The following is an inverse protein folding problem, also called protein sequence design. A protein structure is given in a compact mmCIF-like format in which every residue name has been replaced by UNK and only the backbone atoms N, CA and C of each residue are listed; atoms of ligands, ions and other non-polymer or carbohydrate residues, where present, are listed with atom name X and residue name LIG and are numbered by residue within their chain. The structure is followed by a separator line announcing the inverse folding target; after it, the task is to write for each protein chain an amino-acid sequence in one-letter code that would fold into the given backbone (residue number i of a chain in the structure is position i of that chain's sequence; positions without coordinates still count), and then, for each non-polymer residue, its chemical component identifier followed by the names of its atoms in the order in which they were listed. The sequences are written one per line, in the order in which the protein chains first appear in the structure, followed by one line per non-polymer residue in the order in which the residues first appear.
data_IF_451468882418
#
_entry.id   IF_451468882418
#
_cell.length_a   1.000
_cell.length_b   1.000
_cell.length_c   1.000
_cell.angle_alpha   90.00
_cell.angle_beta   90.00
_cell.angle_gamma   90.00
#
_symmetry.space_group_name_H-M   'P 1'
#
loop_
_entity.id
_entity.type
_entity.pdbx_description
1 polymer ?
#
# COMPACT_ATOMS: atom_id res chain seq x y z
N UNK A 1 9.11 9.47 -2.55
CA UNK A 1 9.28 9.19 -4.20
C UNK A 1 9.49 10.41 -4.83
N UNK A 2 10.67 10.21 -5.80
CA UNK A 2 11.68 11.48 -6.50
C UNK A 2 12.00 10.61 -7.97
N UNK A 3 12.69 11.81 -8.80
CA UNK A 3 13.02 11.21 -9.90
C UNK A 3 13.77 9.84 -10.48
N UNK A 4 14.74 9.38 -9.11
CA UNK A 4 15.55 8.35 -8.72
C UNK A 4 15.13 7.08 -8.86
N UNK A 5 13.65 7.29 -8.66
CA UNK A 5 12.90 5.76 -8.30
C UNK A 5 12.32 5.31 -9.45
N UNK A 6 12.11 4.00 -9.58
CA UNK A 6 11.83 3.33 -10.48
C UNK A 6 10.50 2.43 -10.34
N UNK A 7 9.32 2.56 -10.62
CA UNK A 7 7.93 2.23 -10.36
C UNK A 7 7.49 0.79 -11.20
N UNK A 8 7.13 0.02 -10.86
CA UNK A 8 6.74 -1.19 -11.52
C UNK A 8 5.05 -0.81 -11.39
N UNK A 9 4.23 -0.61 -12.86
CA UNK A 9 3.19 -0.20 -13.02
C UNK A 9 2.32 -1.90 -13.00
N UNK A 10 1.50 -2.47 -12.85
CA UNK A 10 0.50 -3.54 -12.65
C UNK A 10 -0.48 -3.73 -12.30
N UNK A 11 -1.64 -2.80 -11.75
CA UNK A 11 -2.45 -2.43 -11.52
C UNK A 11 -3.40 -2.12 -12.54
N UNK A 12 -4.76 -1.97 -13.53
CA UNK A 12 -5.34 -1.85 -14.69
C UNK A 12 -4.78 0.06 -14.67
N UNK A 13 -4.91 0.38 -15.79
CA UNK A 13 -4.73 1.92 -15.47
C UNK A 13 -5.84 2.83 -15.88
N UNK A 14 -6.97 2.44 -16.05
CA UNK A 14 -8.61 2.70 -16.20
C UNK A 14 -8.71 2.57 -14.65
N UNK A 15 -8.15 2.07 -13.45
CA UNK A 15 -8.76 2.09 -12.01
C UNK A 15 -8.12 3.30 -11.68
N UNK A 16 -8.90 3.66 -10.99
CA UNK A 16 -8.26 5.52 -10.32
C UNK A 16 -6.70 5.38 -9.50
N UNK A 17 -6.68 4.42 -9.03
CA UNK A 17 -5.58 3.60 -8.02
C UNK A 17 -4.08 3.87 -8.52
N UNK A 18 -4.71 3.29 -9.76
CA UNK A 18 -2.89 2.91 -10.85
C UNK A 18 -2.96 4.54 -11.69
N UNK A 19 -4.00 4.87 -12.21
CA UNK A 19 -3.99 6.15 -13.12
C UNK A 19 -3.23 6.65 -12.24
N UNK A 20 -3.71 7.36 -10.91
CA UNK A 20 -3.59 8.29 -10.08
C UNK A 20 -1.59 8.19 -9.30
N UNK A 21 -1.59 6.99 -9.06
CA UNK A 21 -0.42 6.62 -7.56
C UNK A 21 0.38 6.07 -8.53
N UNK A 22 -0.24 5.39 -9.39
CA UNK A 22 0.84 4.26 -10.23
C UNK A 22 1.28 5.47 -11.48
N UNK A 23 0.69 5.81 -12.50
CA UNK A 23 0.73 6.54 -13.59
C UNK A 23 1.02 8.46 -13.29
N UNK A 24 -0.09 9.14 -13.01
CA UNK A 24 -0.06 10.58 -12.50
C UNK A 24 1.71 11.12 -11.43
N UNK A 25 1.46 10.29 -10.47
CA UNK A 25 2.56 10.36 -9.37
C UNK A 25 3.86 10.50 -10.20
N UNK A 26 4.31 9.10 -11.08
CA UNK A 26 5.19 8.84 -11.29
C UNK A 26 6.15 9.66 -12.26
N UNK A 27 5.00 10.22 -13.26
CA UNK A 27 5.01 11.48 -14.25
C UNK A 27 5.34 12.40 -13.23
N UNK A 28 4.30 13.29 -12.78
CA UNK A 28 4.73 14.19 -11.70
C UNK A 28 6.49 14.29 -11.00
N UNK A 29 6.60 13.49 -10.76
CA UNK A 29 8.43 13.12 -9.87
C UNK A 29 9.15 13.01 -10.98
N UNK A 30 9.00 12.85 -12.34
CA UNK A 30 10.17 12.56 -13.06
C UNK A 30 10.59 10.96 -12.97
N UNK A 31 9.57 9.98 -12.46
CA UNK A 31 10.01 8.88 -11.92
C UNK A 31 10.15 8.41 -13.11
N UNK A 32 11.12 7.27 -13.52
CA UNK A 32 10.89 5.62 -14.14
C UNK A 32 10.07 4.89 -14.18
N UNK A 33 9.37 4.95 -15.43
CA UNK A 33 8.11 3.78 -15.29
C UNK A 33 8.25 2.34 -15.91
N UNK A 34 8.02 1.51 -15.50
CA UNK A 34 8.14 -0.30 -16.44
C UNK A 34 6.58 -0.81 -16.37
N UNK A 35 6.29 -1.64 -16.89
CA UNK A 35 4.97 -1.90 -17.08
C UNK A 35 4.93 -3.34 -16.83
N UNK A 36 4.82 -3.69 -16.12
CA UNK A 36 4.49 -5.30 -15.47
C UNK A 36 4.04 -6.46 -16.69
N UNK A 37 5.01 -7.29 -17.01
CA UNK A 37 4.25 -8.33 -18.10
C UNK A 37 3.21 -9.48 -17.49
N UNK A 38 2.72 -9.18 -16.61
CA UNK A 38 1.67 -10.06 -15.57
C UNK A 38 2.22 -10.63 -14.44
N UNK A 39 1.04 -11.24 -13.94
CA UNK A 39 1.23 -11.54 -12.49
C UNK A 39 2.27 -12.66 -12.42
N UNK A 40 2.65 -13.44 -13.59
CA UNK A 40 3.83 -14.39 -13.03
C UNK A 40 4.92 -14.06 -13.06
N UNK A 41 5.24 -12.55 -13.76
CA UNK A 41 6.61 -11.65 -13.73
C UNK A 41 6.81 -10.42 -13.21
N UNK A 42 6.05 -10.65 -12.10
CA UNK A 42 5.93 -9.52 -10.84
C UNK A 42 7.24 -9.68 -10.18
N UNK A 43 7.96 -10.47 -9.90
CA UNK A 43 9.27 -10.89 -9.09
C UNK A 43 10.06 -10.92 -9.98
N UNK A 44 10.27 -11.34 -11.55
CA UNK A 44 11.09 -10.93 -12.52
C UNK A 44 11.27 -9.66 -12.62
N UNK A 45 10.49 -8.81 -12.95
CA UNK A 45 10.41 -7.81 -13.01
C UNK A 45 10.53 -6.55 -12.29
N UNK A 46 9.99 -6.81 -10.85
CA UNK A 46 10.60 -5.86 -9.85
C UNK A 46 12.44 -6.15 -9.88
N UNK A 47 13.02 -7.37 -10.29
CA UNK A 47 14.47 -7.13 -10.65
C UNK A 47 15.05 -7.15 -11.35
N UNK A 48 14.92 -7.08 -13.10
CA UNK A 48 14.90 -6.80 -13.95
C UNK A 48 15.10 -5.43 -14.33
N UNK A 49 13.92 -5.09 -13.69
CA UNK A 49 13.69 -3.08 -13.68
C UNK A 49 14.35 -2.70 -12.91
N UNK A 50 15.59 -3.07 -11.58
CA UNK A 50 15.65 -2.77 -10.65
C UNK A 50 15.08 -1.53 -9.50
N UNK A 51 13.23 -2.16 -9.53
CA UNK A 51 11.92 -1.74 -9.21
C UNK A 51 12.21 -0.98 -8.07
N UNK A 52 11.95 0.42 -7.60
CA UNK A 52 12.21 0.57 -6.26
C UNK A 52 11.10 1.39 -5.53
N UNK A 53 9.61 0.91 -6.25
CA UNK A 53 8.03 1.39 -5.93
C UNK A 53 7.66 0.83 -6.57
N UNK A 54 6.51 -0.07 -6.14
CA UNK A 54 5.43 -0.73 -6.55
C UNK A 54 3.90 -0.52 -5.73
N UNK A 55 2.58 -0.66 -6.12
CA UNK A 55 1.88 -1.04 -5.59
C UNK A 55 0.63 -2.05 -5.93
N UNK A 56 0.11 -3.16 -5.26
CA UNK A 56 -0.19 -4.00 -5.68
C UNK A 56 -1.51 -4.38 -5.03
N UNK A 57 -2.50 -5.42 -4.94
CA UNK A 57 -3.66 -5.49 -3.65
C UNK A 57 -2.87 -7.12 -2.89
N UNK A 58 -3.58 -6.90 -1.79
CA UNK A 58 -3.38 -7.44 -0.58
C UNK A 58 -3.04 -8.95 -0.82
N UNK A 59 -3.69 -9.59 -2.21
CA UNK A 59 -3.37 -11.29 -2.55
C UNK A 59 -1.97 -11.10 -2.96
N UNK A 60 -1.35 -9.99 -3.77
CA UNK A 60 -0.19 -10.01 -4.46
C UNK A 60 0.84 -9.76 -3.06
N UNK A 61 0.78 -9.89 -2.01
CA UNK A 61 1.55 -9.72 -0.83
C UNK A 61 1.32 -10.83 -0.25
N UNK A 62 0.26 -11.28 0.12
CA UNK A 62 0.29 -12.44 0.89
C UNK A 62 0.37 -13.75 -0.32
N UNK A 63 0.24 -13.75 -1.50
CA UNK A 63 1.52 -14.95 -2.23
C UNK A 63 2.56 -14.75 -2.13
N UNK A 64 3.25 -13.51 -2.09
CA UNK A 64 4.68 -13.71 -1.90
C UNK A 64 5.05 -14.06 -0.09
N UNK A 65 4.59 -13.61 0.06
CA UNK A 65 5.04 -14.27 1.56
C UNK A 65 4.52 -15.38 1.85
N UNK A 66 3.25 -16.35 1.20
CA UNK A 66 3.43 -17.61 1.57
C UNK A 66 4.44 -18.39 0.66
N UNK A 67 4.80 -17.92 -0.78
CA UNK A 67 6.05 -18.71 -1.24
C UNK A 67 6.91 -18.49 -0.49
N UNK A 68 7.33 -17.38 0.14
CA UNK A 68 8.83 -16.75 1.13
C UNK A 68 8.89 -17.90 2.02
N UNK A 69 7.80 -18.04 2.64
CA UNK A 69 7.93 -19.18 4.00
C UNK A 69 7.86 -20.28 3.59
N UNK A 70 7.43 -20.64 2.71
CA UNK A 70 7.54 -22.55 2.10
C UNK A 70 8.82 -22.50 1.52
N UNK A 71 8.91 -21.66 1.12
CA UNK A 71 10.75 -21.45 0.40
C UNK A 71 11.86 -21.63 1.78
N UNK A 72 11.25 -21.28 2.37
CA UNK A 72 12.23 -21.13 4.27
C UNK A 72 12.15 -22.01 4.98
N UNK A 73 10.68 -22.89 4.62
CA UNK A 73 10.23 -23.94 5.45
C UNK A 73 11.12 -25.26 4.68
N UNK A 74 10.71 -25.28 3.56
CA UNK A 74 11.82 -26.17 2.53
C UNK A 74 13.16 -25.96 2.42
N UNK A 75 14.09 -24.88 2.82
CA UNK A 75 15.06 -25.33 3.54
C UNK A 75 15.96 -25.58 5.05
N UNK A 76 15.14 -25.16 5.60
CA UNK A 76 15.03 -25.60 7.32
C UNK A 76 14.94 -24.50 8.03
N UNK A 77 15.26 -23.45 7.70
CA UNK A 77 15.15 -21.87 8.21
C UNK A 77 13.88 -21.22 8.72
N UNK A 78 12.77 -21.73 8.59
CA UNK A 78 11.58 -21.09 8.65
C UNK A 78 11.83 -20.48 10.52
N UNK A 79 11.91 -21.12 11.72
CA UNK A 79 12.00 -21.10 12.86
C UNK A 79 13.12 -20.42 12.84
N UNK A 80 14.22 -20.62 12.17
CA UNK A 80 15.60 -19.26 12.65
C UNK A 80 14.93 -18.08 11.79
N UNK A 81 14.02 -17.89 10.82
CA UNK A 81 14.26 -16.77 10.74
C UNK A 81 12.68 -16.08 11.58
N UNK A 82 11.79 -16.58 12.00
CA UNK A 82 10.62 -16.29 12.63
C UNK A 82 11.40 -16.03 14.04
N UNK A 83 12.21 -16.58 15.08
CA UNK A 83 12.97 -15.98 15.75
C UNK A 83 13.61 -14.81 15.60
N UNK A 84 14.45 -14.85 14.43
CA UNK A 84 15.18 -12.97 14.43
C UNK A 84 14.41 -12.34 13.65
N UNK A 85 12.95 -12.55 13.44
CA UNK A 85 11.97 -11.59 13.15
C UNK A 85 11.47 -10.62 14.71
N UNK A 86 11.01 -11.99 15.83
CA UNK A 86 10.68 -11.21 17.31
C UNK A 86 11.64 -10.56 17.71
N UNK A 87 13.12 -11.13 17.38
CA UNK A 87 14.36 -10.75 18.37
C UNK A 87 14.89 -9.05 18.17
N UNK A 88 14.55 -9.41 16.49
CA UNK A 88 14.65 -7.86 15.58
C UNK A 88 13.34 -6.56 15.47
N UNK A 89 12.56 -6.98 16.26
CA UNK A 89 11.06 -6.02 15.82
C UNK A 89 11.43 -4.88 16.28
N UNK A 90 12.37 -4.43 17.46
CA UNK A 90 12.13 -3.05 17.78
C UNK A 90 13.69 -2.20 16.93
N UNK A 91 14.91 -3.14 16.22
CA UNK A 91 15.43 -2.40 15.40
C UNK A 91 14.73 -1.79 14.20
N UNK A 92 15.41 -0.84 13.84
CA UNK A 92 15.10 0.17 12.38
C UNK A 92 15.52 -0.10 10.83
N UNK A 93 14.66 -0.07 10.36
CA UNK A 93 14.13 -0.28 8.83
C UNK A 93 15.19 -0.82 8.39
N UNK A 94 16.42 0.23 7.96
CA UNK A 94 17.68 -0.37 7.67
C UNK A 94 18.40 -1.23 8.07
N UNK A 95 18.53 -2.01 9.44
CA UNK A 95 19.14 -2.38 10.32
C UNK A 95 18.23 -4.33 9.89
N UNK A 96 17.00 -4.01 10.20
CA UNK A 96 16.24 -5.19 9.28
C UNK A 96 16.96 -5.48 8.21
N UNK A 97 17.11 -5.07 7.16
CA UNK A 97 17.44 -5.24 5.74
C UNK A 97 18.54 -5.73 5.66
N UNK A 98 19.54 -5.22 6.51
CA UNK A 98 20.83 -6.16 6.42
C UNK A 98 20.98 -7.33 6.99
N UNK A 99 19.76 -7.91 8.35
CA UNK A 99 19.79 -9.24 8.61
C UNK A 99 19.04 -10.02 7.99
N UNK A 100 18.05 -9.22 7.05
CA UNK A 100 17.33 -10.01 6.26
C UNK A 100 17.60 -9.86 4.76
N UNK A 101 18.56 -9.64 4.45
CA UNK A 101 19.31 -9.39 3.06
C UNK A 101 18.83 -10.51 2.11
N UNK A 102 18.74 -11.69 2.67
CA UNK A 102 18.62 -12.94 1.55
C UNK A 102 16.60 -12.96 0.84
N UNK A 103 15.84 -12.21 2.21
CA UNK A 103 14.80 -12.22 1.87
C UNK A 103 14.88 -10.40 0.58
N UNK A 104 15.38 -9.46 1.16
CA UNK A 104 15.36 -8.32 0.15
C UNK A 104 15.93 -8.69 -1.07
N UNK A 105 17.11 -9.41 -1.14
CA UNK A 105 17.33 -9.99 -2.70
C UNK A 105 16.02 -10.58 -3.57
N UNK A 106 15.38 -11.48 -2.99
CA UNK A 106 14.25 -12.11 -3.46
C UNK A 106 13.62 -11.15 -4.69
N UNK A 107 13.64 -9.67 -4.31
CA UNK A 107 12.75 -8.36 -4.54
C UNK A 107 14.21 -7.39 -4.85
N UNK A 108 15.10 -8.04 -5.65
CA UNK A 108 16.33 -7.19 -5.71
C UNK A 108 17.20 -6.25 -5.48
N UNK A 109 17.31 -6.40 -3.80
CA UNK A 109 17.30 -5.18 -3.18
C UNK A 109 17.51 -3.95 -3.01
N UNK A 110 17.05 -3.11 -4.28
CA UNK A 110 16.59 -1.94 -4.78
C UNK A 110 14.73 -1.54 -3.93
N UNK A 111 13.99 -2.18 -3.46
CA UNK A 111 12.77 -1.54 -3.29
C UNK A 111 13.15 -1.09 -1.65
N UNK A 112 12.37 0.41 -2.13
CA UNK A 112 12.35 1.34 -0.74
C UNK A 112 11.09 1.24 -0.55
N UNK A 113 9.45 1.10 -1.27
CA UNK A 113 8.63 0.86 -0.54
C UNK A 113 7.65 -0.14 -1.57
N UNK A 114 6.84 -0.44 -0.77
CA UNK A 114 5.49 -1.38 -1.39
C UNK A 114 4.16 -0.72 -0.95
N UNK A 115 2.69 -0.47 -1.37
CA UNK A 115 1.72 0.15 -1.22
C UNK A 115 0.81 -1.10 -1.39
N UNK A 116 -0.17 -1.48 -0.49
CA UNK A 116 -1.35 -1.97 -0.43
C UNK A 116 -2.47 -1.22 -0.48
N UNK A 117 -3.30 -1.65 -1.54
CA UNK A 117 -4.33 -0.88 -1.73
C UNK A 117 -5.86 -1.88 -2.22
N UNK A 118 -6.76 -1.26 -2.52
CA UNK A 118 -7.57 -1.94 -2.53
C UNK A 118 -8.63 -2.88 -1.96
N UNK A 119 -8.00 -3.35 -0.64
CA UNK A 119 -8.66 -4.40 0.20
C UNK A 119 -8.10 -4.25 1.53
N UNK A 120 -8.38 -4.70 2.58
CA UNK A 120 -7.32 -4.65 3.86
C UNK A 120 -6.34 -5.83 3.35
N UNK A 121 -5.60 -5.48 4.01
CA UNK A 121 -3.70 -6.37 4.50
C UNK A 121 -4.43 -7.25 5.26
N UNK A 122 -3.95 -8.20 5.66
CA UNK A 122 -3.78 -9.66 6.10
C UNK A 122 -2.53 -8.97 7.13
N UNK A 123 -2.85 -8.84 8.43
CA UNK A 123 -2.07 -8.12 9.65
C UNK A 123 -0.85 -8.82 10.37
N UNK A 124 -0.75 -10.29 9.65
CA UNK A 124 0.33 -11.08 9.63
C UNK A 124 1.38 -11.00 8.53
N UNK A 125 0.64 -11.09 7.42
CA UNK A 125 1.35 -10.07 6.29
C UNK A 125 2.10 -9.29 6.59
N UNK A 126 1.70 -8.16 6.73
CA UNK A 126 1.61 -7.21 6.97
C UNK A 126 3.02 -6.11 7.91
N UNK A 127 2.68 -7.41 9.14
CA UNK A 127 3.58 -7.01 10.02
C UNK A 127 4.81 -7.76 9.88
N UNK A 128 5.00 -8.89 8.91
CA UNK A 128 5.85 -9.92 8.32
C UNK A 128 7.07 -8.86 7.65
N UNK A 129 6.28 -8.39 6.67
CA UNK A 129 7.51 -7.34 5.67
C UNK A 129 8.22 -6.17 6.25
N UNK A 130 7.11 -5.85 7.44
CA UNK A 130 7.94 -4.67 8.51
C UNK A 130 8.86 -5.55 9.19
N UNK A 131 8.85 -6.42 9.76
CA UNK A 131 9.84 -7.44 10.40
C UNK A 131 11.23 -8.00 9.68
N UNK A 132 10.95 -8.10 8.16
CA UNK A 132 12.29 -8.12 7.13
C UNK A 132 12.53 -6.57 6.72
N UNK A 133 12.22 -5.57 7.48
CA UNK A 133 12.42 -4.42 6.89
C UNK A 133 12.04 -3.85 5.77
N UNK A 134 11.23 -4.28 4.95
CA UNK A 134 10.13 -3.66 3.95
C UNK A 134 9.72 -3.15 4.17
N UNK A 135 9.34 -1.56 4.03
CA UNK A 135 8.77 -0.66 3.52
C UNK A 135 7.40 -1.11 2.97
N UNK A 136 5.93 -1.88 3.88
CA UNK A 136 5.12 -2.40 3.13
C UNK A 136 3.80 -1.24 3.99
N UNK A 137 3.23 -0.26 3.00
CA UNK A 137 2.33 1.00 3.93
C UNK A 137 0.72 0.52 2.98
N UNK A 138 -0.03 0.41 3.82
CA UNK A 138 -1.37 0.21 3.19
C UNK A 138 -1.85 1.87 2.69
N UNK A 139 -2.43 1.80 2.13
CA UNK A 139 -3.82 2.68 1.31
C UNK A 139 -5.18 2.96 1.33
N UNK A 140 -5.94 3.77 1.89
CA UNK A 140 -7.53 3.98 1.64
C UNK A 140 -7.98 4.76 0.93
N UNK A 141 -9.09 4.01 0.45
CA UNK A 141 -9.59 5.65 -0.36
C UNK A 141 -10.57 5.16 -1.00
N UNK A 142 -11.43 5.78 -2.31
CA UNK A 142 -12.61 5.07 -3.29
C UNK A 142 -12.59 5.80 -4.60
N UNK A 143 -13.10 5.37 -5.42
CA UNK A 143 -13.22 6.54 -6.91
C UNK A 143 -13.25 7.46 -6.59
N UNK A 144 -14.70 7.90 -5.81
CA UNK A 144 -14.60 8.87 -5.45
C UNK A 144 -13.74 10.25 -4.61
N UNK A 145 -12.53 9.50 -4.14
CA UNK A 145 -11.78 10.32 -3.22
C UNK A 145 -10.73 10.34 -4.26
N UNK A 146 -10.17 9.95 -5.58
CA UNK A 146 -9.91 10.17 -6.36
C UNK A 146 -8.10 9.64 -6.42
N UNK A 147 -7.84 8.63 -5.85
CA UNK A 147 -8.45 7.74 -5.43
C UNK A 147 -8.34 8.05 -3.43
N UNK A 148 -7.26 8.29 -2.98
CA UNK A 148 -6.52 8.41 -1.59
C UNK A 148 -7.12 9.22 -0.74
N UNK A 149 -7.88 8.64 0.53
CA UNK A 149 -8.46 9.26 1.57
C UNK A 149 -6.95 9.17 2.65
N UNK A 150 -6.45 8.58 3.24
CA UNK A 150 -5.49 8.57 4.02
C UNK A 150 -4.17 7.16 3.59
N UNK A 151 -3.33 7.49 3.74
CA UNK A 151 -1.95 6.01 3.95
C UNK A 151 -1.17 6.30 5.02
N UNK A 152 -0.46 5.18 5.31
CA UNK A 152 0.50 4.88 6.39
C UNK A 152 1.91 5.58 5.76
N UNK A 153 2.41 5.72 6.86
CA UNK A 153 3.88 6.44 6.72
C UNK A 153 4.57 5.16 7.89
N UNK A 154 6.08 5.32 7.36
CA UNK A 154 6.64 4.94 8.26
C UNK A 154 6.97 5.22 9.71
N UNK A 155 6.25 6.80 10.19
CA UNK A 155 6.35 7.60 10.97
C UNK A 155 5.20 7.35 12.07
N UNK A 156 4.43 6.69 11.09
CA UNK A 156 2.68 6.98 11.64
C UNK A 156 1.94 5.10 11.70
N UNK A 157 3.43 4.26 11.10
CA UNK A 157 2.94 2.56 10.87
C UNK A 157 2.01 2.04 12.10
N UNK A 158 0.65 1.43 11.64
CA UNK A 158 0.24 0.68 13.23
C UNK A 158 -0.40 -0.30 12.07
N UNK A 159 0.33 -1.78 12.64
CA UNK A 159 -0.63 -2.70 11.69
C UNK A 159 -2.31 -2.82 11.82
N UNK A 160 -2.33 -3.26 10.59
CA UNK A 160 -4.36 -3.17 10.57
C UNK A 160 -4.71 -1.50 10.64
N UNK A 161 -3.82 -0.81 10.72
CA UNK A 161 -4.48 0.58 10.23
C UNK A 161 -4.65 1.12 8.37
N UNK A 162 -5.02 2.30 8.50
CA UNK A 162 -5.31 2.79 6.92
C UNK A 162 -4.37 4.07 6.59
N UNK A 163 -3.69 4.07 8.64
CA UNK A 163 -2.89 5.96 8.18
C UNK A 163 -3.88 6.94 8.68
N UNK A 164 -2.86 7.92 8.35
CA UNK A 164 -3.86 9.22 8.70
C UNK A 164 -4.29 9.90 7.23
N UNK A 165 -5.32 10.77 7.10
CA UNK A 165 -5.64 11.31 6.04
C UNK A 165 -4.58 12.36 5.52
N UNK A 166 -4.63 12.49 3.82
CA UNK A 166 -3.74 12.96 3.18
C UNK A 166 -3.76 14.54 3.87
N UNK A 167 -3.36 15.42 3.55
CA UNK A 167 -3.01 17.06 3.71
C UNK A 167 -3.86 17.22 3.10
N UNK A 168 -4.87 18.59 3.36
CA UNK A 168 -5.89 18.64 3.02
C UNK A 168 -7.30 18.02 2.75
N UNK A 169 -7.11 17.03 3.42
CA UNK A 169 -8.28 15.84 3.67
C UNK A 169 -8.68 15.92 5.34
N UNK A 170 -10.02 15.86 5.61
CA UNK A 170 -10.64 16.02 6.71
C UNK A 170 -11.55 14.47 6.34
N UNK A 171 -11.04 13.91 8.17
CA UNK A 171 -12.43 12.58 8.52
C UNK A 171 -12.89 13.03 9.69
N UNK A 172 -14.03 12.40 9.70
CA UNK A 172 -14.82 12.05 10.85
C UNK A 172 -15.21 10.68 10.73
N UNK A 173 -15.74 10.44 12.28
CA UNK A 173 -16.85 8.90 12.24
C UNK A 173 -17.87 9.41 12.66
N UNK A 174 -19.16 9.24 12.07
CA UNK A 174 -20.49 9.24 12.39
C UNK A 174 -21.33 8.00 12.91
N UNK A 175 -22.03 8.65 13.27
CA UNK A 175 -22.71 7.00 14.16
C UNK A 175 -21.93 6.14 15.22
N UNK A 176 -20.77 6.77 15.71
CA UNK A 176 -20.16 5.60 16.16
C UNK A 176 -20.49 4.71 18.12
N UNK A 177 -20.50 3.66 17.54
CA UNK A 177 -20.79 2.94 18.61
C UNK A 177 -20.34 2.64 19.68
N UNK A 178 -20.01 1.97 20.58
CA UNK A 178 -19.64 2.67 22.20
C UNK A 178 -17.75 1.31 22.08
N UNK A 179 -17.49 0.81 20.75
CA UNK A 179 -16.36 0.44 20.44
C UNK A 179 -15.99 1.87 19.34
N UNK A 180 -16.27 2.76 19.18
CA UNK A 180 -15.96 3.99 18.77
C UNK A 180 -16.00 3.29 16.39
N UNK A 181 -16.63 2.50 16.10
CA UNK A 181 -17.26 2.21 15.44
C UNK A 181 -18.30 3.00 14.16
N UNK A 182 -17.87 3.40 13.59
CA UNK A 182 -18.92 4.41 12.58
C UNK A 182 -18.76 4.36 11.15
N UNK A 183 -19.11 5.37 10.32
CA UNK A 183 -19.21 4.98 9.23
C UNK A 183 -17.75 6.28 9.09
N UNK A 184 -17.34 6.42 8.24
CA UNK A 184 -15.98 7.42 7.73
C UNK A 184 -16.63 8.56 6.61
N UNK A 185 -16.79 9.72 7.04
CA UNK A 185 -17.12 10.70 6.61
C UNK A 185 -15.90 11.60 5.78
N UNK A 186 -15.99 11.87 5.09
CA UNK A 186 -14.92 12.54 4.31
C UNK A 186 -15.32 14.07 3.44
N UNK A 187 -14.37 14.74 3.85
CA UNK A 187 -14.23 16.00 2.97
C UNK A 187 -12.48 16.61 2.41
N UNK A 188 -12.60 16.80 1.40
CA UNK A 188 -11.14 17.66 0.74
C UNK A 188 -11.27 17.94 -0.65
N UNK A 189 -10.72 18.41 -1.79
CA UNK A 189 -10.06 18.88 -2.70
C UNK A 189 -10.02 17.38 -3.94
N UNK A 190 -9.69 16.08 -2.89
CA UNK A 190 -9.52 14.48 -3.52
C UNK A 190 -11.06 14.37 -4.06
N UNK A 191 -12.14 14.69 -2.90
CA UNK A 191 -13.64 14.32 -3.07
C UNK A 191 -14.58 14.76 -4.62
N UNK A 192 -15.10 13.66 -4.79
CA UNK A 192 -15.73 13.83 -6.31
C UNK A 192 -16.97 14.98 -6.42
N UNK A 193 -17.05 15.57 -7.67
CA UNK A 193 -18.30 16.69 -7.89
C UNK A 193 -19.62 16.18 -7.70
N UNK A 194 -19.75 14.75 -8.04
CA UNK A 194 -20.78 13.71 -8.05
C UNK A 194 -20.76 12.40 -9.17
N UNK A 195 -21.77 11.88 -8.80
CA UNK A 195 -21.73 11.11 -10.02
C UNK A 195 -22.45 11.63 -10.87
N UNK A 196 -22.00 11.34 -12.64
CA UNK A 196 -22.39 11.77 -13.44
C UNK A 196 -23.82 11.30 -13.97
N UNK A 197 -24.26 12.63 -14.36
CA UNK A 197 -25.58 12.54 -14.85
C UNK A 197 -26.95 11.90 -13.68
N UNK A 198 -26.29 11.50 -12.29
CA UNK A 198 -27.53 10.83 -11.16
C UNK A 198 -27.14 12.07 -10.29
N UNK A 199 -28.45 12.69 -9.90
CA UNK A 199 -27.75 14.18 -9.18
C UNK A 199 -28.47 13.29 -7.84
N UNK A 200 -29.17 12.41 -7.54
CA UNK A 200 -30.01 11.76 -6.82
C UNK A 200 -29.08 10.94 -5.78
N UNK A 201 -28.83 10.15 -7.14
CA UNK A 201 -27.60 9.26 -5.94
C UNK A 201 -26.51 10.44 -5.11
N UNK A 202 -25.69 11.32 -5.67
CA UNK A 202 -25.16 12.49 -5.60
C UNK A 202 -26.00 12.94 -4.24
N UNK A 203 -26.52 13.19 -3.99
CA UNK A 203 -27.21 13.56 -3.36
C UNK A 203 -27.22 12.82 -1.74
N UNK A 204 -27.63 11.72 -1.75
CA UNK A 204 -27.43 10.56 -1.11
C UNK A 204 -26.32 10.65 -0.58
N UNK A 205 -25.06 10.82 -1.10
CA UNK A 205 -23.58 10.47 -0.29
C UNK A 205 -22.90 11.93 -0.04
N UNK A 206 -23.37 12.92 -0.60
CA UNK A 206 -22.48 14.09 -0.70
C UNK A 206 -23.50 15.09 0.49
N UNK A 207 -23.07 15.91 1.84
CA UNK A 207 -23.31 17.33 2.53
C UNK A 207 -23.34 18.06 1.53
N UNK A 208 -24.32 19.15 1.89
CA UNK A 208 -24.89 20.55 1.04
C UNK A 208 -23.05 21.37 1.31
N UNK A 209 -22.37 21.21 2.41
CA UNK A 209 -20.94 21.42 2.92
C UNK A 209 -19.87 21.34 2.37
N UNK A 210 -19.97 20.14 1.63
CA UNK A 210 -18.88 19.25 0.73
C UNK A 210 -18.36 18.07 1.63
N UNK A 211 -19.02 17.53 2.69
CA UNK A 211 -18.85 15.92 3.24
C UNK A 211 -19.34 15.11 2.48
N UNK A 212 -18.38 14.07 2.09
CA UNK A 212 -19.02 12.18 1.68
C UNK A 212 -19.20 11.78 2.23
N UNK A 213 -19.90 10.71 2.11
CA UNK A 213 -20.39 9.49 3.32
C UNK A 213 -19.87 7.95 2.50
#
# INVERSE_FOLDING_TARGET
MDSSDKVLSFLPLYHVFECTVGMLLSLYLGAERSFCDGIRHILENINEYNITFSSFVPAIYESMYKNIMKTLEKQGKLEAVKKLMVENRDKTMAEKKEIFKDIHNIFGGNVKMFISGAAALDKDVEQAFRDWGINLCQGYGLTETSPVIGVETNENFRVGSIGKPLPHVQARIDDANEEGMGELVVKGPNVMLGYYGDEEATKEVMEKDGWFH
#
